data_IF_163294163426
#
_entry.id   IF_163294163426
#
_cell.length_a   1.000
_cell.length_b   1.000
_cell.length_c   1.000
_cell.angle_alpha   90.00
_cell.angle_beta   90.00
_cell.angle_gamma   90.00
#
_symmetry.space_group_name_H-M   'P 1'
#
loop_
_entity.id
_entity.type
_entity.pdbx_description
1 polymer ?
#
# COMPACT_ATOMS: atom_id res chain seq x y z
N UNK A 1 -18.45 -5.04 -13.73
CA UNK A 1 -18.92 -4.37 -11.93
C UNK A 1 -18.23 -3.21 -11.88
N UNK A 2 -19.26 -2.79 -10.61
CA UNK A 2 -19.35 -1.27 -10.35
C UNK A 2 -18.71 -1.37 -9.53
N UNK A 3 -16.71 -0.59 -9.28
CA UNK A 3 -16.32 -0.37 -7.97
C UNK A 3 -16.68 -0.64 -6.67
N UNK A 4 -16.69 -0.87 -5.87
CA UNK A 4 -16.84 -0.75 -4.92
C UNK A 4 -15.89 0.38 -3.58
N UNK A 5 -16.66 1.18 -2.86
CA UNK A 5 -15.87 2.36 -1.69
C UNK A 5 -14.45 1.69 -1.21
N UNK A 6 -14.70 0.06 -1.50
CA UNK A 6 -13.53 -0.88 -0.67
C UNK A 6 -12.34 -1.33 -1.64
N UNK A 7 -12.81 -1.43 -3.06
CA UNK A 7 -12.14 -1.27 -4.14
C UNK A 7 -11.05 -0.26 -4.47
N UNK A 8 -12.05 0.99 -4.36
CA UNK A 8 -10.94 1.86 -4.52
C UNK A 8 -9.72 1.99 -3.11
N UNK A 9 -10.47 2.22 -2.56
CA UNK A 9 -9.36 2.12 -1.02
C UNK A 9 -8.64 1.39 -1.06
N UNK A 10 -8.56 0.40 -1.83
CA UNK A 10 -7.73 -0.82 -1.66
C UNK A 10 -6.99 -0.54 -3.04
N UNK A 11 -7.24 0.13 -3.76
CA UNK A 11 -6.39 0.34 -5.20
C UNK A 11 -5.65 1.08 -4.85
N UNK A 12 -6.01 2.51 -4.07
CA UNK A 12 -5.16 3.70 -3.45
C UNK A 12 -4.55 3.57 -2.63
N UNK A 13 -4.47 2.33 -1.56
CA UNK A 13 -3.31 1.79 -0.90
C UNK A 13 -2.28 1.07 -1.40
N UNK A 14 -2.34 0.39 -2.31
CA UNK A 14 -1.84 -0.72 -3.18
C UNK A 14 -0.97 0.70 -4.21
N UNK A 15 -1.30 1.78 -4.46
CA UNK A 15 -0.34 2.67 -5.50
C UNK A 15 0.40 3.10 -4.62
N UNK A 16 -0.48 3.72 -3.94
CA UNK A 16 0.45 4.31 -2.73
C UNK A 16 2.04 3.75 -2.17
N UNK A 17 1.52 2.28 -1.68
CA UNK A 17 2.63 1.25 -1.15
C UNK A 17 3.25 1.32 -2.52
N UNK A 18 3.17 1.02 -3.67
CA UNK A 18 4.11 0.73 -4.66
C UNK A 18 4.92 1.71 -4.96
N UNK A 19 4.63 3.22 -5.19
CA UNK A 19 5.09 4.65 -5.33
C UNK A 19 6.28 4.47 -3.75
N UNK A 20 5.59 4.54 -2.90
CA UNK A 20 6.90 4.06 -1.71
C UNK A 20 8.12 2.86 -1.68
N UNK A 21 7.51 1.71 -2.50
CA UNK A 21 8.54 1.08 -2.80
C UNK A 21 9.68 1.26 -4.01
N UNK A 22 8.80 2.37 -4.84
CA UNK A 22 9.69 2.65 -6.07
C UNK A 22 10.46 3.34 -5.64
N UNK A 23 10.25 4.35 -4.53
CA UNK A 23 11.35 5.82 -4.60
C UNK A 23 12.66 4.53 -3.09
N UNK A 24 11.82 3.67 -2.37
CA UNK A 24 12.91 3.18 -1.58
C UNK A 24 13.96 2.29 -3.14
N UNK A 25 13.85 1.63 -3.83
CA UNK A 25 14.08 0.94 -4.68
C UNK A 25 15.04 1.77 -5.60
N UNK A 26 15.06 3.29 -5.79
CA UNK A 26 15.42 4.05 -7.06
C UNK A 26 16.45 5.22 -6.13
N UNK A 27 16.03 5.39 -4.66
CA UNK A 27 16.38 6.55 -4.28
C UNK A 27 17.05 6.41 -3.02
N UNK A 28 16.56 4.89 -2.34
CA UNK A 28 17.35 4.42 -0.84
C UNK A 28 16.00 5.32 -0.51
N UNK A 29 15.20 5.97 -0.58
CA UNK A 29 14.14 6.89 -0.07
C UNK A 29 12.66 6.55 0.48
N UNK A 30 12.11 5.74 1.68
CA UNK A 30 11.30 5.42 2.26
C UNK A 30 10.28 6.46 2.88
N UNK A 31 9.39 7.35 1.90
CA UNK A 31 8.33 8.48 2.50
C UNK A 31 7.40 8.19 3.82
N UNK A 32 7.11 6.94 3.66
CA UNK A 32 6.95 6.46 4.69
C UNK A 32 7.08 6.77 6.13
N UNK A 33 8.15 5.74 6.13
CA UNK A 33 9.16 6.06 7.56
C UNK A 33 9.99 7.50 7.49
N UNK A 34 9.91 8.57 6.42
CA UNK A 34 10.24 10.21 6.50
C UNK A 34 9.11 10.59 6.95
N UNK A 35 8.02 10.54 7.15
CA UNK A 35 6.28 10.77 7.51
C UNK A 35 6.53 10.59 8.65
N UNK A 36 6.50 9.39 8.84
CA UNK A 36 5.70 8.63 10.42
C UNK A 36 6.94 8.21 11.08
N UNK A 37 8.29 8.26 10.90
CA UNK A 37 9.79 7.91 11.64
C UNK A 37 9.73 6.18 11.53
N UNK A 38 10.92 6.00 11.17
CA UNK A 38 11.86 4.48 11.07
C UNK A 38 10.85 3.49 11.74
N UNK A 39 10.52 2.24 11.04
CA UNK A 39 9.61 1.11 12.30
C UNK A 39 8.87 1.91 13.29
N UNK A 40 8.58 2.79 13.21
CA UNK A 40 7.36 3.53 13.77
C UNK A 40 5.95 2.48 14.17
N UNK A 41 5.48 2.67 15.01
CA UNK A 41 3.77 2.28 15.18
C UNK A 41 3.10 2.40 14.17
N UNK A 42 3.26 3.26 13.60
CA UNK A 42 2.37 4.11 12.51
C UNK A 42 3.01 3.67 11.16
N UNK A 43 3.90 3.67 10.82
CA UNK A 43 4.68 3.53 9.81
C UNK A 43 4.45 2.04 9.49
N UNK A 44 4.42 0.96 10.47
CA UNK A 44 4.18 -0.22 10.43
C UNK A 44 2.46 -0.60 10.15
N UNK A 45 1.44 0.28 10.87
CA UNK A 45 0.18 0.35 10.33
C UNK A 45 0.06 0.39 8.97
N UNK A 46 0.57 1.62 8.00
CA UNK A 46 0.88 2.00 7.07
C UNK A 46 0.82 0.77 5.69
N UNK A 47 2.05 0.37 5.93
CA UNK A 47 2.90 -0.82 5.52
C UNK A 47 1.76 -2.10 5.99
N UNK A 48 1.35 -2.47 7.04
CA UNK A 48 0.40 -3.95 7.10
C UNK A 48 -1.19 -3.40 6.20
N UNK A 49 -1.70 -2.27 5.91
CA UNK A 49 -2.95 -1.76 5.35
C UNK A 49 -2.65 -1.88 4.10
N UNK A 50 -1.20 -1.52 3.49
CA UNK A 50 -0.85 -1.83 2.08
C UNK A 50 -1.09 -2.82 1.83
N UNK A 51 -0.32 -4.25 2.63
CA UNK A 51 -0.02 -5.53 2.82
C UNK A 51 -1.38 -6.16 2.37
N UNK A 52 -2.46 -5.88 3.24
CA UNK A 52 -3.53 -6.39 3.19
C UNK A 52 -4.39 -5.96 1.91
N UNK A 53 -4.32 -4.49 1.43
CA UNK A 53 -4.87 -4.12 0.32
C UNK A 53 -4.46 -4.88 -1.08
N UNK A 54 -3.28 -5.41 -1.36
CA UNK A 54 -2.73 -5.64 -1.62
C UNK A 54 -3.11 -7.37 -2.12
N UNK A 55 -3.63 -8.08 -0.88
CA UNK A 55 -4.00 -9.36 -1.12
C UNK A 55 -5.79 -9.11 -1.62
N UNK A 56 -5.70 -8.23 -1.09
CA UNK A 56 -7.88 -8.34 -1.40
C UNK A 56 -7.51 -7.96 -3.20
N UNK A 57 -6.59 -6.96 -3.39
CA UNK A 57 -6.44 -6.70 -4.63
C UNK A 57 -6.05 -8.20 -5.91
N UNK A 58 -5.24 -9.10 -5.43
CA UNK A 58 -5.17 -10.30 -5.28
C UNK A 58 -6.21 -11.13 -5.60
N UNK A 59 -6.78 -11.55 -4.74
CA UNK A 59 -8.14 -12.27 -4.58
C UNK A 59 -9.07 -11.99 -5.71
N UNK A 60 -9.51 -10.31 -5.57
CA UNK A 60 -10.15 -9.86 -6.72
C UNK A 60 -9.86 -10.16 -8.04
N UNK A 61 -8.89 -9.52 -8.36
CA UNK A 61 -7.81 -10.23 -9.82
C UNK A 61 -7.58 -11.36 -10.20
N UNK A 62 -7.67 -12.54 -9.49
CA UNK A 62 -7.22 -13.82 -9.36
C UNK A 62 -9.36 -14.71 -9.38
N UNK A 63 -10.07 -13.68 -8.92
CA UNK A 63 -11.48 -14.59 -8.37
C UNK A 63 -12.33 -13.99 -10.23
N UNK A 64 -12.10 -13.60 -10.86
CA UNK A 64 -12.72 -12.87 -12.03
C UNK A 64 -11.80 -13.39 -12.69
#
# INVERSE_FOLDING_TARGET
>A
MKKSVLDWVALILVIVGGLNWGLVGLFKFDLVATLFGAMSMLSRIVYSLVGIAAVYLIYFAVKE
#
